data_IF_146069915345
#
_entry.id   IF_146069915345
#
_cell.length_a   1.000
_cell.length_b   1.000
_cell.length_c   1.000
_cell.angle_alpha   90.00
_cell.angle_beta   90.00
_cell.angle_gamma   90.00
#
_symmetry.space_group_name_H-M   'P 1'
#
loop_
_entity.id
_entity.type
_entity.pdbx_description
1 polymer ?
#
# COMPACT_ATOMS: atom_id res chain seq x y z
N UNK A 1 -7.62 25.51 -31.22
CA UNK A 1 -7.88 25.60 -30.27
C UNK A 1 -8.85 23.63 -30.05
N UNK A 2 -8.03 22.96 -29.47
CA UNK A 2 -8.42 20.99 -30.09
C UNK A 2 -9.95 21.11 -28.53
N UNK A 3 -10.78 20.14 -29.35
CA UNK A 3 -11.88 20.45 -28.23
C UNK A 3 -11.83 18.72 -28.32
N UNK A 4 -11.43 18.23 -26.86
CA UNK A 4 -11.49 17.06 -25.84
C UNK A 4 -12.52 16.33 -26.48
N UNK A 5 -12.37 14.68 -26.27
CA UNK A 5 -13.29 13.94 -27.10
C UNK A 5 -14.86 14.28 -25.79
N UNK A 6 -14.67 14.49 -24.68
CA UNK A 6 -15.54 14.63 -23.98
C UNK A 6 -16.70 15.98 -24.14
N UNK A 7 -15.51 16.86 -24.54
CA UNK A 7 -16.17 18.64 -24.72
C UNK A 7 -17.25 17.83 -25.88
N UNK A 8 -16.53 17.19 -27.13
CA UNK A 8 -17.15 16.79 -28.20
C UNK A 8 -18.94 16.54 -28.16
N UNK A 9 -18.53 15.35 -27.13
CA UNK A 9 -19.51 14.51 -26.55
C UNK A 9 -20.77 15.46 -25.98
N UNK A 10 -19.92 16.65 -25.44
CA UNK A 10 -21.17 17.59 -25.02
C UNK A 10 -21.79 18.66 -25.97
N UNK A 11 -20.93 19.05 -26.57
CA UNK A 11 -21.36 19.56 -28.00
C UNK A 11 -22.12 18.72 -28.59
N UNK A 12 -21.98 17.55 -28.98
CA UNK A 12 -22.96 16.29 -29.74
C UNK A 12 -24.26 16.64 -28.68
N UNK A 13 -24.04 16.38 -27.76
CA UNK A 13 -25.47 16.29 -26.89
C UNK A 13 -26.12 17.48 -26.81
N UNK A 14 -24.92 18.80 -27.12
CA UNK A 14 -26.16 20.11 -27.10
C UNK A 14 -26.50 20.89 -28.02
N UNK A 15 -25.86 20.43 -29.14
CA UNK A 15 -25.75 20.85 -30.47
C UNK A 15 -26.87 19.92 -31.39
N UNK A 16 -26.63 19.00 -30.99
CA UNK A 16 -28.42 17.97 -31.42
C UNK A 16 -28.92 18.02 -30.64
N UNK A 17 -29.88 19.09 -30.42
CA UNK A 17 -31.19 18.85 -30.00
C UNK A 17 -32.15 18.14 -30.63
N UNK A 18 -32.07 17.02 -30.17
CA UNK A 18 -33.54 15.99 -29.85
C UNK A 18 -34.31 15.22 -31.22
N UNK A 19 -34.11 16.24 -32.15
CA UNK A 19 -35.19 16.03 -33.19
C UNK A 19 -34.90 14.95 -33.84
N UNK A 20 -33.86 15.06 -34.95
CA UNK A 20 -33.10 13.93 -35.43
C UNK A 20 -33.15 12.34 -35.11
N UNK A 21 -32.85 12.05 -33.80
CA UNK A 21 -32.65 11.16 -33.37
C UNK A 21 -33.69 10.65 -32.68
N UNK A 22 -34.38 11.20 -32.28
CA UNK A 22 -35.93 11.36 -31.30
C UNK A 22 -36.80 10.56 -32.21
N UNK A 23 -36.95 11.66 -33.37
CA UNK A 23 -37.42 11.09 -35.20
C UNK A 23 -37.10 9.74 -35.76
N UNK A 24 -35.88 9.38 -35.49
CA UNK A 24 -35.35 7.97 -35.72
C UNK A 24 -35.98 7.00 -34.83
N UNK A 25 -36.05 7.39 -33.38
CA UNK A 25 -36.31 6.47 -32.37
C UNK A 25 -37.30 6.14 -32.59
N UNK A 26 -38.66 7.69 -32.37
CA UNK A 26 -39.96 7.26 -32.56
C UNK A 26 -40.59 6.63 -33.69
N UNK A 27 -39.77 7.03 -34.85
CA UNK A 27 -40.26 6.47 -36.07
C UNK A 27 -39.68 4.76 -35.74
N UNK A 28 -38.66 4.28 -35.51
CA UNK A 28 -38.65 3.16 -34.87
C UNK A 28 -39.45 2.33 -34.24
N UNK A 29 -40.25 3.15 -33.14
CA UNK A 29 -41.07 2.20 -32.02
C UNK A 29 -42.38 2.57 -32.87
N UNK A 30 -42.93 3.32 -33.38
CA UNK A 30 -43.85 3.50 -34.35
C UNK A 30 -43.68 2.51 -35.75
N UNK A 31 -42.37 1.89 -36.12
CA UNK A 31 -42.19 0.70 -37.10
C UNK A 31 -42.33 -0.77 -36.35
N UNK A 32 -42.63 -0.53 -34.91
CA UNK A 32 -41.67 -1.57 -34.41
C UNK A 32 -40.57 -2.71 -34.60
N UNK A 33 -39.97 -1.48 -35.25
CA UNK A 33 -37.99 -1.40 -35.21
C UNK A 33 -37.38 -1.53 -33.97
N UNK A 34 -36.71 -2.60 -34.03
CA UNK A 34 -35.56 -1.92 -32.84
C UNK A 34 -34.91 -0.90 -33.89
N UNK A 35 -34.30 -0.16 -33.31
CA UNK A 35 -32.86 0.88 -33.28
C UNK A 35 -31.89 1.05 -32.60
N UNK A 36 -31.66 0.04 -31.57
CA UNK A 36 -30.70 -0.39 -31.04
C UNK A 36 -29.56 -0.99 -32.37
N UNK A 37 -28.21 -0.34 -32.00
CA UNK A 37 -26.98 -0.33 -32.90
C UNK A 37 -26.49 -1.89 -32.43
N UNK A 38 -26.90 -3.02 -32.75
CA UNK A 38 -26.12 -4.34 -32.41
C UNK A 38 -24.72 -4.61 -32.42
N UNK A 39 -24.07 -4.06 -31.20
CA UNK A 39 -22.68 -4.57 -31.60
C UNK A 39 -22.16 -5.79 -31.93
N UNK A 40 -21.45 -5.86 -32.14
CA UNK A 40 -20.12 -7.42 -33.08
C UNK A 40 -20.35 -8.14 -31.68
N UNK A 41 -20.88 -8.92 -31.58
CA UNK A 41 -20.48 -10.01 -30.42
C UNK A 41 -18.80 -10.11 -30.17
N UNK A 42 -18.22 -10.37 -30.65
CA UNK A 42 -16.75 -10.47 -30.73
C UNK A 42 -16.38 -9.52 -30.37
N UNK A 43 -16.60 -7.98 -30.30
CA UNK A 43 -16.36 -7.12 -29.94
C UNK A 43 -16.65 -6.86 -28.21
N UNK A 44 -18.00 -7.06 -28.31
CA UNK A 44 -18.13 -7.09 -26.66
C UNK A 44 -17.43 -8.19 -25.97
N UNK A 45 -17.27 -9.27 -26.36
CA UNK A 45 -16.72 -10.24 -25.58
C UNK A 45 -14.98 -9.87 -25.58
N UNK A 46 -14.74 -8.97 -26.31
CA UNK A 46 -13.29 -8.74 -25.93
C UNK A 46 -13.19 -7.16 -25.10
N UNK A 47 -14.27 -6.41 -24.82
CA UNK A 47 -14.32 -5.35 -24.02
C UNK A 47 -15.00 -6.10 -22.52
N UNK A 48 -16.04 -6.86 -22.60
CA UNK A 48 -16.00 -7.92 -21.03
C UNK A 48 -14.45 -8.62 -20.58
N UNK A 49 -13.69 -9.20 -21.60
CA UNK A 49 -12.99 -9.86 -21.18
C UNK A 49 -11.66 -8.62 -20.83
N UNK A 50 -11.58 -7.59 -21.42
CA UNK A 50 -10.55 -6.61 -20.40
C UNK A 50 -10.80 -6.07 -18.86
N UNK A 51 -11.83 -6.19 -18.69
CA UNK A 51 -12.48 -6.08 -17.00
C UNK A 51 -13.08 -6.89 -16.45
N UNK A 52 -14.53 -6.07 -16.98
CA UNK A 52 -15.57 -6.86 -16.09
C UNK A 52 -17.14 -6.80 -16.87
N UNK A 53 -18.14 -7.72 -16.48
CA UNK A 53 -19.75 -7.28 -17.04
C UNK A 53 -20.15 -6.08 -16.63
N UNK A 54 -20.14 -5.65 -15.49
CA UNK A 54 -21.08 -4.59 -14.76
C UNK A 54 -20.03 -3.70 -15.39
N UNK A 55 -18.63 -3.46 -15.77
CA UNK A 55 -18.41 -2.26 -16.05
C UNK A 55 -18.29 -2.06 -17.83
N UNK A 56 -18.85 -3.00 -18.58
CA UNK A 56 -19.25 -2.84 -20.10
C UNK A 56 -20.58 -2.50 -20.00
N UNK A 57 -21.92 -3.27 -18.83
CA UNK A 57 -22.94 -2.88 -19.11
C UNK A 57 -22.97 -1.36 -19.04
N UNK A 58 -22.76 -0.73 -17.48
CA UNK A 58 -22.39 0.56 -17.41
C UNK A 58 -21.97 1.21 -18.78
N UNK A 59 -21.01 1.85 -19.56
CA UNK A 59 -20.54 1.80 -20.53
C UNK A 59 -21.66 2.00 -21.31
N UNK A 60 -22.08 0.87 -21.84
CA UNK A 60 -23.14 0.70 -22.46
C UNK A 60 -24.68 1.70 -22.22
N UNK A 61 -24.76 1.71 -21.51
CA UNK A 61 -25.66 2.60 -20.89
C UNK A 61 -25.41 4.42 -20.86
N UNK A 62 -24.17 4.41 -20.76
CA UNK A 62 -23.85 5.84 -21.11
C UNK A 62 -23.17 6.27 -22.32
N UNK A 63 -22.80 5.27 -23.02
CA UNK A 63 -21.85 5.71 -24.13
C UNK A 63 -23.08 6.34 -25.27
N UNK A 64 -23.98 6.38 -25.58
CA UNK A 64 -25.26 6.58 -26.12
C UNK A 64 -25.79 8.48 -26.10
N UNK A 65 -26.56 8.84 -26.94
CA UNK A 65 -26.99 9.35 -27.05
C UNK A 65 -28.30 10.06 -26.18
N UNK A 66 -28.56 8.74 -25.19
CA UNK A 66 -29.52 8.71 -23.92
C UNK A 66 -28.65 7.96 -22.92
N UNK A 67 -28.67 8.01 -21.57
CA UNK A 67 -28.93 7.61 -20.68
C UNK A 67 -30.00 6.33 -20.38
N UNK A 68 -29.24 5.33 -19.93
CA UNK A 68 -29.83 3.85 -19.44
C UNK A 68 -30.05 4.03 -17.58
N UNK A 69 -29.99 4.97 -17.15
CA UNK A 69 -30.18 5.34 -15.27
C UNK A 69 -30.64 4.35 -14.83
N UNK A 70 -31.30 3.26 -15.15
CA UNK A 70 -32.13 2.55 -14.78
C UNK A 70 -30.81 1.21 -14.54
N UNK A 71 -30.32 0.48 -15.69
CA UNK A 71 -29.57 -0.17 -16.08
C UNK A 71 -28.32 0.51 -14.72
N UNK A 72 -27.79 1.71 -14.81
CA UNK A 72 -26.63 2.71 -13.96
C UNK A 72 -27.08 2.17 -12.82
N UNK A 73 -28.41 2.26 -11.95
CA UNK A 73 -28.89 2.67 -10.83
C UNK A 73 -28.69 0.74 -10.14
N UNK A 74 -29.10 -0.39 -11.15
CA UNK A 74 -29.60 -1.14 -10.42
C UNK A 74 -27.81 -1.62 -10.48
N UNK A 75 -27.00 -1.58 -11.27
CA UNK A 75 -25.41 -1.81 -11.26
C UNK A 75 -25.24 -1.12 -10.36
N UNK A 76 -25.47 -0.25 -10.24
CA UNK A 76 -24.36 0.55 -8.59
C UNK A 76 -25.04 0.25 -7.17
N UNK A 77 -26.40 -0.10 -7.33
CA UNK A 77 -27.26 -1.23 -6.37
C UNK A 77 -26.57 -2.32 -6.19
N UNK A 78 -26.35 -3.16 -6.87
CA UNK A 78 -25.71 -4.58 -7.09
C UNK A 78 -24.28 -4.69 -6.57
N UNK A 79 -23.93 -3.50 -7.13
CA UNK A 79 -21.97 -3.45 -6.51
C UNK A 79 -22.32 -2.57 -4.98
N UNK A 80 -22.75 -2.00 -4.68
CA UNK A 80 -23.30 -1.12 -3.34
C UNK A 80 -21.38 -1.07 -2.30
N UNK A 81 -21.37 -2.62 -2.31
CA UNK A 81 -20.80 -2.50 -1.38
C UNK A 81 -19.10 -2.62 -1.58
N UNK A 82 -18.71 -3.04 -3.28
CA UNK A 82 -17.58 -2.64 -4.15
C UNK A 82 -17.58 -1.71 -5.09
N UNK A 83 -18.14 -0.50 -5.17
CA UNK A 83 -18.42 0.91 -5.87
C UNK A 83 -16.94 1.06 -6.23
N UNK A 84 -15.59 1.17 -4.94
CA UNK A 84 -14.33 1.31 -5.56
C UNK A 84 -13.97 0.23 -6.43
N UNK A 85 -14.49 -0.86 -6.26
CA UNK A 85 -13.15 -1.38 -7.20
C UNK A 85 -14.27 -1.39 -8.60
N UNK A 86 -15.76 -1.38 -8.38
CA UNK A 86 -16.43 -1.20 -10.12
C UNK A 86 -15.66 -0.13 -10.60
N UNK A 87 -15.43 1.16 -10.27
CA UNK A 87 -15.11 2.03 -10.72
C UNK A 87 -13.32 2.03 -11.29
N UNK A 88 -12.84 1.29 -10.38
CA UNK A 88 -11.70 0.56 -11.07
C UNK A 88 -11.48 -0.35 -12.30
N UNK A 89 -12.60 -0.95 -12.43
CA UNK A 89 -13.14 -1.93 -13.33
C UNK A 89 -13.81 -1.29 -14.70
N UNK A 90 -14.37 -0.49 -13.96
CA UNK A 90 -15.07 0.76 -15.40
C UNK A 90 -14.19 1.52 -15.83
N UNK A 91 -12.85 2.12 -15.16
CA UNK A 91 -11.38 3.06 -15.58
C UNK A 91 -10.79 1.74 -16.56
N UNK A 92 -10.38 0.90 -16.15
CA UNK A 92 -9.61 -0.26 -16.98
C UNK A 92 -10.28 -0.86 -18.13
N UNK A 93 -11.75 -0.58 -18.73
CA UNK A 93 -12.18 -0.80 -19.74
C UNK A 93 -12.23 0.06 -20.74
N UNK A 94 -12.63 1.41 -19.95
CA UNK A 94 -12.49 3.01 -20.86
C UNK A 94 -11.21 3.54 -21.29
N UNK A 95 -9.96 2.96 -21.01
CA UNK A 95 -8.38 2.48 -21.03
C UNK A 95 -8.32 1.89 -22.33
N UNK A 96 -8.92 0.89 -22.10
CA UNK A 96 -8.48 -0.18 -23.33
C UNK A 96 -9.66 0.70 -24.65
N UNK A 97 -10.37 0.99 -24.14
CA UNK A 97 -11.39 1.50 -25.46
C UNK A 97 -10.48 3.25 -26.28
N UNK A 98 -9.67 3.27 -25.58
CA UNK A 98 -8.77 4.78 -25.83
C UNK A 98 -9.19 6.14 -24.74
N UNK A 99 -9.97 6.23 -24.13
CA UNK A 99 -10.62 6.64 -23.29
C UNK A 99 -9.97 7.02 -21.97
N UNK A 100 -9.78 8.61 -21.68
CA UNK A 100 -9.22 8.84 -20.57
C UNK A 100 -10.59 9.91 -19.57
N UNK A 101 -10.75 8.96 -18.47
CA UNK A 101 -11.98 9.32 -17.77
C UNK A 101 -11.79 8.78 -16.60
N UNK A 102 -12.67 8.91 -15.52
CA UNK A 102 -13.46 7.94 -14.37
C UNK A 102 -14.95 7.74 -14.48
N UNK A 103 -15.48 6.44 -13.53
CA UNK A 103 -16.82 6.64 -13.86
C UNK A 103 -17.61 7.66 -13.10
N UNK A 104 -17.03 8.71 -11.48
CA UNK A 104 -17.95 8.91 -11.43
C UNK A 104 -17.67 10.35 -12.23
N UNK A 105 -16.95 10.77 -13.01
CA UNK A 105 -17.04 12.15 -14.46
C UNK A 105 -17.87 11.62 -15.56
N UNK A 106 -17.83 10.40 -15.96
CA UNK A 106 -19.22 9.73 -16.58
C UNK A 106 -20.25 9.97 -16.31
N UNK A 107 -20.58 9.57 -15.00
CA UNK A 107 -22.01 9.75 -14.70
C UNK A 107 -22.40 11.31 -14.28
N UNK A 108 -21.68 11.94 -13.86
CA UNK A 108 -21.44 13.91 -14.00
C UNK A 108 -22.05 14.17 -15.32
N UNK A 109 -21.34 13.33 -16.48
CA UNK A 109 -21.75 14.05 -17.98
C UNK A 109 -22.97 13.58 -18.55
N UNK A 110 -23.94 12.30 -17.99
CA UNK A 110 -25.62 11.65 -18.12
C UNK A 110 -25.71 12.34 -16.91
N UNK A 111 -25.70 13.57 -16.25
CA UNK A 111 -26.59 14.40 -15.50
C UNK A 111 -27.00 13.58 -13.98
N UNK A 112 -26.34 12.31 -13.82
CA UNK A 112 -26.42 11.08 -12.55
C UNK A 112 -25.77 12.32 -11.31
N UNK A 113 -26.28 13.69 -11.00
CA UNK A 113 -25.32 13.87 -9.60
C UNK A 113 -25.41 13.18 -8.71
N UNK A 114 -26.34 12.02 -8.30
CA UNK A 114 -26.07 11.72 -6.84
C UNK A 114 -25.44 10.25 -7.02
N UNK A 115 -25.30 9.85 -7.83
CA UNK A 115 -24.72 8.63 -8.27
C UNK A 115 -23.05 8.94 -8.87
N UNK A 116 -22.91 9.70 -9.15
CA UNK A 116 -21.20 10.28 -9.47
C UNK A 116 -20.83 10.46 -7.95
N UNK A 117 -21.80 11.43 -7.08
CA UNK A 117 -21.47 11.74 -6.13
C UNK A 117 -21.11 10.51 -4.80
N UNK A 118 -22.08 9.63 -5.27
CA UNK A 118 -21.98 7.86 -4.43
C UNK A 118 -20.58 7.25 -5.20
N UNK A 119 -20.18 7.53 -5.97
CA UNK A 119 -19.05 6.63 -6.50
C UNK A 119 -17.66 7.40 -5.92
N UNK A 120 -18.34 8.75 -6.33
CA UNK A 120 -17.13 9.51 -5.84
C UNK A 120 -16.90 9.25 -4.36
N UNK A 121 -17.67 9.34 -3.33
CA UNK A 121 -17.24 8.88 -2.09
C UNK A 121 -16.86 7.40 -1.87
N UNK A 122 -17.43 6.63 -2.27
CA UNK A 122 -16.91 4.90 -2.28
C UNK A 122 -15.34 5.51 -2.87
N UNK A 123 -15.22 5.91 -4.05
CA UNK A 123 -13.42 5.88 -4.62
C UNK A 123 -12.84 6.83 -3.60
N UNK A 124 -13.55 7.81 -3.20
CA UNK A 124 -12.48 8.86 -2.34
C UNK A 124 -12.23 7.93 -1.13
N UNK A 125 -13.02 7.25 -0.31
CA UNK A 125 -12.86 6.68 0.99
C UNK A 125 -13.69 7.70 1.79
N UNK A 126 -13.26 7.13 3.34
CA UNK A 126 -13.48 8.09 4.27
C UNK A 126 -12.05 9.04 4.33
N UNK A 127 -12.06 10.05 3.51
CA UNK A 127 -10.92 11.29 3.41
C UNK A 127 -11.16 11.69 5.39
N UNK A 128 -10.54 11.55 5.38
CA UNK A 128 -10.41 12.39 6.78
C UNK A 128 -9.40 12.97 7.95
N UNK A 129 -8.78 13.05 8.67
CA UNK A 129 -8.06 14.00 9.43
C UNK A 129 -7.45 12.24 9.34
N UNK A 130 -5.50 12.74 9.52
CA UNK A 130 -4.49 11.71 9.16
C UNK A 130 -4.97 11.01 11.06
N UNK A 131 -4.89 12.04 11.91
CA UNK A 131 -5.21 11.47 13.33
C UNK A 131 -6.55 10.50 13.97
N UNK A 132 -6.86 10.15 12.60
CA UNK A 132 -8.08 9.49 12.54
C UNK A 132 -7.78 7.97 12.17
N UNK A 133 -6.71 7.98 11.96
CA UNK A 133 -5.90 6.48 11.16
C UNK A 133 -5.09 5.60 12.35
N UNK A 134 -5.30 4.32 12.16
CA UNK A 134 -4.34 3.80 12.23
C UNK A 134 -3.87 2.69 11.28
N UNK A 135 -2.55 1.74 11.34
CA UNK A 135 -1.99 1.19 10.08
C UNK A 135 -2.81 0.27 10.23
N UNK A 136 -3.61 0.01 8.91
CA UNK A 136 -4.15 -1.02 8.35
C UNK A 136 -3.73 -2.24 8.52
N UNK A 137 -4.05 -3.75 8.85
CA UNK A 137 -3.48 -5.17 8.75
C UNK A 137 -2.33 -5.23 7.63
N UNK A 138 -2.72 -4.69 6.06
CA UNK A 138 -2.18 -4.87 4.88
C UNK A 138 -0.66 -4.21 5.07
N UNK A 139 -0.42 -2.97 5.76
CA UNK A 139 0.81 -2.24 5.68
C UNK A 139 1.32 -2.72 6.33
N UNK A 140 1.34 -3.69 7.53
CA UNK A 140 2.07 -4.46 8.21
C UNK A 140 2.53 -5.54 7.89
N UNK A 141 1.63 -6.34 7.07
CA UNK A 141 2.29 -7.14 5.86
C UNK A 141 3.24 -6.94 5.17
N UNK A 142 2.80 -6.02 4.48
CA UNK A 142 3.77 -5.06 3.36
C UNK A 142 4.92 -4.64 3.79
N UNK A 143 5.30 -3.85 5.06
CA UNK A 143 6.34 -3.43 5.58
C UNK A 143 7.46 -5.15 6.04
N UNK A 144 7.05 -5.47 6.61
CA UNK A 144 7.02 -7.17 7.09
C UNK A 144 8.09 -7.89 6.13
N UNK A 145 7.47 -7.74 4.92
CA UNK A 145 7.93 -8.79 4.16
C UNK A 145 9.96 -7.93 3.62
N UNK A 146 9.77 -6.71 3.38
CA UNK A 146 11.26 -6.03 3.50
C UNK A 146 12.26 -6.03 4.65
N UNK A 147 11.55 -6.58 6.00
CA UNK A 147 12.59 -6.50 7.13
C UNK A 147 13.15 -7.78 7.24
N UNK A 148 14.39 -8.11 8.13
CA UNK A 148 14.75 -9.21 8.59
C UNK A 148 13.73 -9.09 9.98
N UNK A 149 13.48 -10.33 10.12
CA UNK A 149 13.23 -10.55 11.46
C UNK A 149 14.09 -11.67 12.63
N UNK A 150 14.77 -10.40 13.48
CA UNK A 150 15.75 -11.59 14.26
C UNK A 150 15.89 -11.47 15.86
N UNK A 151 15.45 -12.98 16.17
CA UNK A 151 14.43 -13.43 17.31
C UNK A 151 15.63 -13.31 18.64
N UNK A 152 16.76 -12.40 18.65
CA UNK A 152 18.26 -12.20 19.48
C UNK A 152 18.36 -10.91 19.32
N UNK A 153 19.15 -10.46 20.56
CA UNK A 153 19.57 -9.16 20.72
C UNK A 153 20.71 -8.92 19.94
N UNK A 154 20.70 -8.33 19.02
CA UNK A 154 21.81 -8.38 17.77
C UNK A 154 22.40 -6.51 17.63
N UNK A 155 23.45 -6.14 17.24
CA UNK A 155 24.21 -4.87 17.47
C UNK A 155 24.30 -4.78 15.36
N UNK A 156 23.46 -3.64 15.41
CA UNK A 156 23.13 -3.44 13.87
C UNK A 156 24.48 -2.80 13.24
N UNK A 157 25.30 -2.83 13.90
CA UNK A 157 26.21 -1.97 13.51
C UNK A 157 27.22 -2.81 12.38
N UNK A 158 27.28 -4.12 12.08
CA UNK A 158 27.09 -5.33 11.19
C UNK A 158 27.22 -6.98 11.59
N UNK A 159 28.11 -7.74 10.70
CA UNK A 159 27.74 -9.29 10.74
C UNK A 159 28.86 -9.44 11.18
N UNK A 160 28.67 -10.90 12.22
CA UNK A 160 29.93 -11.80 12.48
C UNK A 160 30.03 -12.58 11.41
N UNK A 161 31.40 -13.54 11.19
CA UNK A 161 31.30 -14.99 10.77
C UNK A 161 30.39 -15.80 11.13
N UNK A 162 29.73 -16.69 10.81
CA UNK A 162 28.72 -18.09 11.08
C UNK A 162 30.05 -19.02 11.92
N UNK A 163 30.87 -19.23 11.72
CA UNK A 163 31.59 -19.80 11.93
C UNK A 163 32.43 -19.61 13.60
N UNK A 164 32.93 -18.23 13.56
CA UNK A 164 32.73 -17.41 14.78
C UNK A 164 31.68 -17.43 15.48
N UNK A 165 30.80 -17.46 15.24
CA UNK A 165 29.49 -17.20 16.32
C UNK A 165 28.77 -18.69 16.66
N UNK A 166 28.90 -19.36 15.93
CA UNK A 166 28.88 -21.20 16.24
C UNK A 166 29.71 -21.65 17.11
N UNK A 167 31.32 -21.17 16.90
CA UNK A 167 32.26 -21.66 18.48
C UNK A 167 31.37 -20.78 19.61
N UNK A 168 30.75 -19.84 19.68
CA UNK A 168 30.21 -19.33 20.68
C UNK A 168 29.01 -19.61 21.39
N UNK A 169 28.12 -19.64 20.24
CA UNK A 169 26.87 -19.86 20.19
C UNK A 169 25.83 -20.88 19.24
N UNK A 170 26.88 -21.93 19.41
CA UNK A 170 26.22 -23.24 18.26
C UNK A 170 25.29 -24.05 18.06
N UNK A 171 25.17 -24.11 19.92
CA UNK A 171 23.57 -25.11 19.86
C UNK A 171 22.38 -23.87 19.44
N UNK A 172 22.78 -22.52 19.36
CA UNK A 172 21.49 -21.69 18.96
C UNK A 172 21.55 -21.60 17.29
N UNK A 173 22.38 -20.88 16.99
CA UNK A 173 23.11 -20.71 15.54
C UNK A 173 22.76 -22.09 14.75
N UNK A 174 22.78 -22.90 15.29
CA UNK A 174 22.78 -24.37 14.37
C UNK A 174 21.23 -24.93 14.29
N UNK A 175 20.34 -23.96 15.12
CA UNK A 175 18.95 -24.43 15.17
C UNK A 175 17.86 -24.27 13.74
N UNK A 176 16.94 -24.98 13.24
CA UNK A 176 16.23 -24.77 12.11
C UNK A 176 15.91 -23.91 12.30
N UNK A 177 15.25 -22.86 13.23
CA UNK A 177 15.05 -21.50 13.74
C UNK A 177 15.56 -20.48 13.28
N UNK A 178 17.09 -20.28 13.28
CA UNK A 178 18.08 -19.71 13.48
C UNK A 178 18.09 -19.81 11.71
N UNK A 179 18.39 -20.79 11.49
CA UNK A 179 18.72 -21.32 10.05
C UNK A 179 17.75 -20.80 9.30
N UNK A 180 16.56 -20.47 9.40
CA UNK A 180 15.56 -19.46 8.31
C UNK A 180 15.59 -18.45 8.63
N UNK A 181 16.00 -17.33 9.24
CA UNK A 181 16.52 -15.90 9.71
C UNK A 181 17.86 -16.00 8.65
N UNK A 182 18.40 -16.57 8.80
CA UNK A 182 20.24 -16.16 8.23
C UNK A 182 19.95 -16.13 6.93
N UNK A 183 19.24 -17.17 6.30
CA UNK A 183 18.68 -16.91 4.76
C UNK A 183 19.20 -15.61 3.93
N UNK A 184 18.61 -14.32 5.10
CA UNK A 184 18.70 -13.28 4.58
C UNK A 184 19.57 -12.48 4.83
N UNK A 185 20.89 -13.20 5.17
CA UNK A 185 22.48 -12.11 5.46
C UNK A 185 23.12 -12.73 4.41
N UNK A 186 24.29 -12.01 4.45
CA UNK A 186 25.01 -12.36 3.69
C UNK A 186 25.71 -13.88 3.91
N UNK A 187 26.28 -14.59 2.47
CA UNK A 187 26.58 -16.23 2.84
C UNK A 187 27.51 -16.18 3.80
N UNK A 188 27.52 -16.80 4.96
CA UNK A 188 28.43 -17.19 5.81
C UNK A 188 28.33 -15.90 7.20
N UNK A 189 27.56 -15.14 6.81
CA UNK A 189 27.81 -14.17 8.05
C UNK A 189 26.38 -14.18 8.83
N UNK A 190 25.81 -13.64 9.99
CA UNK A 190 24.94 -12.93 10.90
C UNK A 190 24.88 -12.31 11.80
N UNK A 191 24.17 -11.54 11.96
CA UNK A 191 24.08 -10.36 12.82
C UNK A 191 24.83 -10.32 14.20
N UNK A 192 25.53 -9.49 14.40
CA UNK A 192 26.59 -9.98 15.49
C UNK A 192 25.38 -9.85 17.16
N UNK A 193 25.73 -10.63 17.69
CA UNK A 193 25.18 -10.84 18.66
C UNK A 193 25.52 -9.85 19.74
N UNK A 194 24.79 -9.30 20.54
CA UNK A 194 25.40 -8.29 21.90
C UNK A 194 25.81 -9.36 22.90
N UNK A 195 26.87 -8.72 23.62
CA UNK A 195 27.08 -9.41 24.90
C UNK A 195 27.15 -8.66 26.09
N UNK A 196 27.22 -6.69 25.49
CA UNK A 196 26.75 -5.71 25.97
C UNK A 196 26.78 -4.36 25.76
N UNK A 197 25.67 -3.12 26.44
CA UNK A 197 25.88 -1.91 25.92
C UNK A 197 26.99 -1.51 25.55
N UNK A 198 28.55 -1.43 25.89
CA UNK A 198 29.58 -1.39 25.66
C UNK A 198 30.43 -1.13 24.74
N UNK A 199 30.34 -2.45 24.24
CA UNK A 199 30.74 -3.01 22.99
C UNK A 199 30.08 -2.94 21.59
N UNK A 200 28.76 -2.29 21.95
CA UNK A 200 27.84 -1.78 20.34
C UNK A 200 28.82 -1.58 19.78
N UNK A 201 29.04 -1.66 18.65
CA UNK A 201 29.55 -0.97 17.10
C UNK A 201 28.27 0.07 17.02
N UNK A 202 26.83 0.27 16.94
CA UNK A 202 26.14 0.82 16.97
C UNK A 202 24.88 0.83 17.93
N UNK A 203 24.06 0.31 16.99
CA UNK A 203 22.98 0.23 18.33
C UNK A 203 21.98 -1.31 18.01
N UNK A 204 21.94 -1.79 19.54
CA UNK A 204 21.39 -3.13 20.17
C UNK A 204 20.22 -2.55 19.49
N UNK A 205 19.66 -3.86 18.47
CA UNK A 205 18.17 -4.12 18.41
C UNK A 205 17.96 -5.69 18.05
N UNK A 206 16.53 -5.79 18.21
CA UNK A 206 15.54 -6.85 18.29
C UNK A 206 14.29 -7.23 17.27
N UNK A 207 13.69 -8.00 16.65
CA UNK A 207 12.65 -8.29 16.33
C UNK A 207 13.02 -8.20 14.43
N UNK A 208 11.92 -7.01 13.97
CA UNK A 208 11.98 -6.04 13.00
C UNK A 208 12.52 -4.81 13.31
N UNK A 209 14.29 -4.89 13.47
CA UNK A 209 14.54 -3.33 13.19
C UNK A 209 14.48 -2.51 14.66
N UNK A 210 13.56 -3.35 15.66
CA UNK A 210 13.31 -2.14 16.83
C UNK A 210 14.63 -2.08 17.02
N UNK A 211 14.86 -0.95 17.79
CA UNK A 211 16.13 -0.43 18.05
C UNK A 211 16.14 -0.10 19.73
N UNK A 212 17.02 -0.76 20.30
CA UNK A 212 16.82 -0.48 22.18
C UNK A 212 17.74 0.02 22.38
N UNK A 213 17.33 1.70 22.74
CA UNK A 213 17.79 3.07 22.86
C UNK A 213 18.60 3.10 24.39
N UNK A 214 18.68 2.53 25.33
CA UNK A 214 18.86 2.15 26.91
C UNK A 214 18.85 0.92 27.36
N UNK A 215 19.61 1.11 28.58
CA UNK A 215 20.03 0.19 29.64
C UNK A 215 18.87 -0.47 30.09
N UNK A 216 17.84 -0.06 30.19
CA UNK A 216 16.59 0.12 31.12
C UNK A 216 15.70 -0.97 30.45
N UNK A 217 15.67 -0.55 28.91
CA UNK A 217 14.69 -1.52 27.80
C UNK A 217 15.83 -2.41 27.48
N UNK A 218 17.23 -2.61 27.38
CA UNK A 218 17.84 -3.44 27.36
C UNK A 218 17.53 -4.80 28.08
N UNK A 219 17.20 -4.79 29.40
CA UNK A 219 16.82 -5.39 30.45
C UNK A 219 15.76 -6.05 30.82
N UNK A 220 14.67 -5.74 29.50
CA UNK A 220 13.61 -5.90 29.37
C UNK A 220 13.42 -7.24 28.37
N UNK A 221 14.64 -7.02 27.31
CA UNK A 221 14.92 -7.74 26.54
C UNK A 221 16.13 -8.85 26.99
N UNK A 222 16.55 -9.04 28.08
CA UNK A 222 17.76 -9.75 28.23
C UNK A 222 17.65 -11.18 28.81
N UNK A 223 16.43 -11.70 28.24
CA UNK A 223 16.30 -12.95 28.06
C UNK A 223 16.59 -13.45 26.73
N UNK A 224 16.44 -12.65 25.35
CA UNK A 224 16.67 -13.09 23.94
C UNK A 224 18.13 -12.60 23.83
N UNK A 225 19.11 -12.25 25.04
CA UNK A 225 20.46 -12.07 24.73
C UNK A 225 21.59 -13.69 24.41
N UNK A 226 21.85 -13.94 23.14
CA UNK A 226 22.06 -14.93 23.52
C UNK A 226 23.41 -15.72 24.07
N UNK A 227 24.25 -14.95 25.02
CA UNK A 227 24.96 -14.94 26.01
C UNK A 227 23.88 -15.61 26.91
N UNK A 228 23.41 -14.97 27.20
CA UNK A 228 22.39 -15.08 28.55
C UNK A 228 21.64 -16.91 28.54
N UNK A 229 21.21 -17.16 27.55
CA UNK A 229 20.60 -18.18 27.17
C UNK A 229 21.42 -19.57 27.10
N UNK A 230 22.94 -19.00 26.86
CA UNK A 230 23.79 -20.31 27.04
C UNK A 230 24.79 -20.17 28.12
N UNK A 231 24.83 -19.41 29.08
CA UNK A 231 25.61 -19.55 30.42
C UNK A 231 24.31 -19.68 31.63
N UNK A 232 25.18 -20.26 32.97
CA UNK A 232 24.12 -20.26 34.08
C UNK A 232 24.13 -18.98 34.63
N UNK A 233 23.80 -18.41 36.18
CA UNK A 233 24.08 -17.38 36.54
C UNK A 233 25.09 -16.96 37.11
N UNK A 234 26.29 -17.94 36.96
CA UNK A 234 27.92 -17.89 37.04
C UNK A 234 28.66 -17.20 35.56
N UNK A 235 27.66 -17.35 34.61
CA UNK A 235 28.32 -16.79 33.54
C UNK A 235 28.78 -18.30 32.74
N UNK A 236 29.22 -19.60 33.25
CA UNK A 236 29.25 -20.57 33.04
C UNK A 236 28.88 -21.47 31.91
N UNK A 237 29.10 -22.12 30.95
CA UNK A 237 28.10 -22.52 29.63
C UNK A 237 27.15 -23.56 30.43
N UNK A 238 25.99 -23.71 29.84
CA UNK A 238 25.02 -24.41 30.56
C UNK A 238 25.21 -26.12 29.53
N UNK A 239 26.02 -26.62 30.04
CA UNK A 239 26.31 -28.31 29.60
C UNK A 239 24.79 -28.94 29.70
N UNK A 240 24.00 -28.88 28.27
CA UNK A 240 22.75 -29.23 27.81
C UNK A 240 23.24 -30.17 26.33
N UNK A 241 23.59 -31.30 26.19
CA UNK A 241 23.87 -32.57 25.62
C UNK A 241 22.85 -32.89 24.56
N UNK A 242 21.65 -32.14 24.70
CA UNK A 242 20.57 -32.72 23.76
C UNK A 242 19.40 -31.70 24.23
N UNK A 243 19.65 -30.26 24.29
CA UNK A 243 18.29 -29.68 24.01
C UNK A 243 18.28 -28.43 22.77
N UNK A 244 17.66 -28.21 22.08
CA UNK A 244 17.82 -27.08 21.44
C UNK A 244 17.22 -26.00 22.16
N UNK A 245 17.95 -25.09 22.30
CA UNK A 245 17.69 -23.80 22.79
C UNK A 245 16.61 -22.56 21.94
N UNK A 246 16.23 -23.36 21.12
CA UNK A 246 15.65 -21.92 20.03
C UNK A 246 14.45 -21.20 20.57
N UNK A 247 14.08 -22.57 21.65
CA UNK A 247 12.54 -22.17 22.12
C UNK A 247 12.82 -20.80 23.56
N UNK A 248 13.91 -20.33 23.46
CA UNK A 248 14.69 -19.45 24.73
C UNK A 248 14.33 -17.94 23.70
N UNK A 249 14.53 -18.23 22.38
CA UNK A 249 14.72 -16.77 21.40
C UNK A 249 12.78 -16.51 21.17
N UNK A 250 13.13 -15.36 20.84
CA UNK A 250 11.44 -14.39 20.99
C UNK A 250 10.69 -15.11 19.54
N UNK A 251 9.96 -15.64 20.27
CA UNK A 251 8.87 -16.36 19.14
C UNK A 251 7.98 -15.60 18.07
N UNK A 252 7.85 -15.92 16.94
CA UNK A 252 7.37 -15.17 15.78
C UNK A 252 6.05 -13.95 15.89
N UNK A 253 4.93 -14.81 16.92
CA UNK A 253 3.81 -13.92 17.34
C UNK A 253 4.97 -12.78 18.78
N UNK A 254 5.76 -12.91 19.09
CA UNK A 254 6.53 -12.24 20.22
C UNK A 254 6.96 -10.69 19.30
N UNK A 255 7.46 -11.40 18.29
CA UNK A 255 8.18 -10.79 17.41
C UNK A 255 7.09 -9.69 16.45
N UNK A 256 5.81 -10.17 16.06
CA UNK A 256 4.99 -9.83 15.26
C UNK A 256 4.13 -8.63 16.01
N UNK A 257 3.88 -8.98 17.40
CA UNK A 257 2.99 -7.77 18.32
C UNK A 257 4.47 -6.59 18.93
N UNK A 258 5.35 -7.08 18.85
CA UNK A 258 6.93 -5.53 18.98
C UNK A 258 6.59 -4.92 17.48
N UNK A 259 6.49 -5.64 16.73
CA UNK A 259 7.03 -4.94 14.94
C UNK A 259 5.24 -3.98 14.82
N UNK A 260 4.15 -4.77 15.96
CA UNK A 260 3.09 -4.07 15.04
C UNK A 260 2.82 -2.47 15.97
N UNK A 261 3.50 -2.29 17.51
CA UNK A 261 3.77 -1.16 18.40
C UNK A 261 4.93 -0.57 17.78
N UNK A 262 6.14 -1.14 17.13
CA UNK A 262 6.70 -0.56 16.21
C UNK A 262 6.17 0.67 15.39
N UNK A 263 5.33 0.38 14.58
CA UNK A 263 4.72 0.68 13.29
C UNK A 263 3.47 1.88 13.57
N UNK A 264 3.17 1.85 14.70
CA UNK A 264 2.39 2.53 15.51
C UNK A 264 3.09 3.38 15.89
N UNK A 265 3.75 3.19 16.78
CA UNK A 265 4.72 4.27 16.88
C UNK A 265 4.82 5.23 15.99
N UNK A 266 5.84 4.89 14.87
CA UNK A 266 6.17 5.39 13.46
C UNK A 266 5.33 6.04 13.24
N UNK A 267 3.96 6.29 13.49
CA UNK A 267 2.92 7.54 13.02
C UNK A 267 2.80 8.92 13.53
N UNK A 268 3.80 9.50 14.41
CA UNK A 268 3.62 10.19 14.50
C UNK A 268 3.51 11.91 13.97
N UNK A 269 4.11 11.68 12.84
CA UNK A 269 3.59 12.50 11.60
C UNK A 269 2.19 12.86 11.11
N UNK A 270 1.29 11.96 11.97
CA UNK A 270 -0.27 12.07 11.26
C UNK A 270 -0.52 13.67 12.29
N UNK A 271 -0.02 13.88 13.05
CA UNK A 271 -0.54 15.19 13.90
C UNK A 271 0.02 16.29 12.78
N UNK A 272 0.70 16.19 12.36
CA UNK A 272 1.51 17.32 11.17
C UNK A 272 0.79 17.30 9.54
N UNK A 273 0.05 16.70 9.61
CA UNK A 273 -0.81 16.60 8.60
C UNK A 273 -2.98 17.59 8.66
N UNK A 274 -2.69 18.46 8.40
CA UNK A 274 -3.90 19.00 8.47
C UNK A 274 -4.95 19.03 7.23
N UNK A 275 -4.33 18.33 6.18
CA UNK A 275 -5.33 17.95 5.25
C UNK A 275 -6.18 16.66 5.14
N UNK A 276 -7.14 16.24 5.22
CA UNK A 276 -8.06 14.70 4.80
C UNK A 276 -7.19 14.22 3.93
N UNK A 277 -6.89 12.93 4.34
CA UNK A 277 -6.39 11.96 3.72
C UNK A 277 -7.11 10.65 3.67
N UNK A 278 -6.64 9.78 3.13
CA UNK A 278 -7.21 8.18 2.66
C UNK A 278 -6.46 7.37 3.36
N UNK A 279 -6.67 6.13 3.58
CA UNK A 279 -5.90 4.91 3.95
C UNK A 279 -5.31 4.53 3.90
N UNK A 280 -5.14 4.35 2.17
CA UNK A 280 -4.13 4.22 1.33
C UNK A 280 -2.51 5.15 1.16
N UNK A 281 -3.05 6.58 1.55
CA UNK A 281 -2.22 7.91 1.46
C UNK A 281 -1.51 7.41 3.13
N UNK A 282 -2.63 7.23 4.29
CA UNK A 282 -2.16 6.80 5.53
C UNK A 282 -1.06 5.97 5.71
N UNK A 283 -1.22 4.88 4.79
CA UNK A 283 -0.62 3.35 5.31
C UNK A 283 1.12 3.80 4.00
N UNK A 284 0.98 3.98 2.81
CA UNK A 284 2.07 4.71 2.30
C UNK A 284 3.24 5.36 2.87
N UNK A 285 2.48 6.12 4.03
CA UNK A 285 3.23 7.39 4.51
C UNK A 285 4.10 6.72 5.94
N UNK A 286 2.94 5.74 6.43
CA UNK A 286 3.32 4.77 7.80
C UNK A 286 4.51 4.21 7.02
N UNK A 287 4.34 3.21 6.00
CA UNK A 287 5.68 2.21 5.73
C UNK A 287 7.23 2.92 5.30
N UNK A 288 6.41 4.73 4.60
CA UNK A 288 7.73 5.68 4.63
C UNK A 288 8.29 5.69 5.91
N UNK A 289 7.87 6.23 6.70
CA UNK A 289 8.02 6.62 7.87
C UNK A 289 8.65 5.19 8.78
N UNK A 290 8.67 4.30 8.77
CA UNK A 290 8.94 3.00 9.14
C UNK A 290 10.62 2.69 8.98
N UNK A 291 10.54 3.59 7.73
CA UNK A 291 11.55 2.90 6.86
C UNK A 291 12.80 4.26 7.02
N UNK A 292 12.92 5.23 6.73
CA UNK A 292 13.46 6.80 7.19
C UNK A 292 13.35 7.75 7.97
N UNK A 293 12.43 7.33 8.83
CA UNK A 293 12.53 8.55 10.30
C UNK A 293 10.57 9.13 9.92
N UNK A 294 10.20 9.44 10.95
CA UNK A 294 9.35 10.37 10.91
C UNK A 294 9.64 12.13 11.48
N UNK A 295 10.68 12.28 11.75
CA UNK A 295 10.99 13.56 12.94
C UNK A 295 11.22 14.85 11.49
N UNK A 296 10.92 16.07 11.81
CA UNK A 296 10.98 17.19 10.99
C UNK A 296 11.77 17.47 9.76
N UNK A 297 12.87 16.65 10.54
CA UNK A 297 14.34 16.90 9.00
C UNK A 297 14.22 15.64 8.35
N UNK A 298 13.21 14.39 8.60
CA UNK A 298 13.21 13.80 7.14
C UNK A 298 12.69 13.90 6.25
N UNK A 299 12.79 12.88 5.41
CA UNK A 299 12.21 12.95 3.60
C UNK A 299 10.73 12.89 3.59
N UNK A 300 9.86 12.31 4.91
CA UNK A 300 8.52 12.41 4.31
C UNK A 300 8.10 14.21 4.41
N UNK A 301 8.51 14.69 5.16
CA UNK A 301 7.59 16.62 5.90
C UNK A 301 8.02 16.99 4.47
N UNK A 302 8.19 16.76 3.19
CA UNK A 302 8.39 17.18 2.07
C UNK A 302 7.07 16.54 1.67
N UNK A 303 6.49 15.25 1.63
CA UNK A 303 5.22 15.11 1.13
C UNK A 303 4.00 15.35 1.78
N UNK A 304 4.55 15.67 3.42
CA UNK A 304 3.18 16.12 4.47
C UNK A 304 3.03 17.61 3.93
N UNK A 305 4.38 18.27 3.50
CA UNK A 305 3.86 19.89 2.84
C UNK A 305 3.41 19.56 1.23
N UNK A 306 3.46 19.17 0.61
CA UNK A 306 2.35 18.69 -0.65
C UNK A 306 1.02 18.44 -0.10
N UNK A 307 0.83 17.93 0.94
CA UNK A 307 -0.41 16.93 1.27
C UNK A 307 -1.04 18.17 1.74
N UNK A 308 -0.70 19.24 2.85
CA UNK A 308 -1.16 20.39 3.03
C UNK A 308 -1.76 21.77 2.58
N UNK A 309 -0.71 20.91 0.79
CA UNK A 309 -1.07 22.66 0.15
C UNK A 309 -1.89 21.27 -1.05
N UNK A 310 -2.35 20.59 -0.41
CA UNK A 310 -3.80 20.22 -1.58
C UNK A 310 -2.75 19.21 -3.06
N UNK A 311 -1.63 19.20 -3.07
CA UNK A 311 -0.82 18.78 -3.98
C UNK A 311 -0.12 17.17 -3.95
N UNK A 312 -1.95 16.59 -3.92
CA UNK A 312 -1.70 15.44 -3.82
C UNK A 312 -0.80 14.40 -4.92
N UNK A 313 -1.28 14.48 -6.20
CA UNK A 313 -0.36 14.30 -7.20
C UNK A 313 1.03 14.79 -7.75
N UNK A 314 1.57 15.43 -7.03
CA UNK A 314 2.68 16.07 -6.94
C UNK A 314 3.24 15.33 -5.43
N UNK A 315 2.62 14.96 -4.01
CA UNK A 315 3.36 14.15 -3.41
C UNK A 315 3.42 12.99 -3.57
N UNK A 316 2.36 12.13 -4.40
CA UNK A 316 2.67 10.98 -4.78
C UNK A 316 3.90 10.92 -6.02
N UNK A 317 4.00 11.49 -6.73
CA UNK A 317 5.33 11.22 -7.83
C UNK A 317 6.80 11.68 -7.22
N UNK A 318 6.68 12.56 -5.61
CA UNK A 318 7.68 13.03 -4.97
C UNK A 318 8.34 11.75 -4.26
N UNK A 319 7.31 10.45 -3.73
CA UNK A 319 7.84 9.55 -3.17
C UNK A 319 8.07 8.67 -3.84
N UNK A 320 8.21 8.58 -5.25
CA UNK A 320 8.97 7.71 -6.15
C UNK A 320 10.54 7.59 -6.08
N UNK A 321 10.85 9.23 -5.22
CA UNK A 321 12.33 9.63 -5.39
C UNK A 321 12.45 9.29 -4.00
N UNK A 322 11.60 9.47 -3.22
CA UNK A 322 12.49 10.17 -1.79
C UNK A 322 12.84 8.60 -0.95
N UNK A 323 14.52 9.34 -0.46
CA UNK A 323 15.32 8.36 0.26
C UNK A 323 15.58 7.12 -0.35
N UNK A 324 15.95 6.84 -1.92
CA UNK A 324 16.37 5.95 -2.79
C UNK A 324 17.81 5.36 -2.44
N UNK A 325 18.46 6.34 -1.59
CA UNK A 325 20.01 6.24 -1.38
C UNK A 325 20.65 5.47 -0.35
N UNK A 326 21.67 4.66 -0.31
CA UNK A 326 22.40 4.30 0.51
C UNK A 326 23.72 4.72 0.43
N UNK A 327 24.43 4.95 1.75
CA UNK A 327 25.63 5.86 1.61
C UNK A 327 26.47 6.82 0.19
N UNK A 328 25.30 7.07 -0.32
CA UNK A 328 25.11 8.17 -1.01
C UNK A 328 25.20 7.62 -2.81
N UNK A 329 24.73 5.77 -2.59
CA UNK A 329 24.47 5.44 -4.10
C UNK A 329 23.16 4.67 -4.21
N UNK A 330 22.31 5.02 -5.29
CA UNK A 330 20.98 5.12 -5.28
C UNK A 330 20.70 2.33 -5.33
N UNK A 331 19.84 2.71 -4.40
CA UNK A 331 19.30 1.17 -3.93
C UNK A 331 18.63 1.00 -5.22
N UNK A 332 18.21 -0.07 -5.79
CA UNK A 332 16.97 -1.15 -6.51
C UNK A 332 16.22 -0.90 -5.17
N UNK A 333 16.22 -1.85 -4.40
CA UNK A 333 15.38 -2.25 -3.67
C UNK A 333 14.51 -1.06 -2.68
N UNK A 334 15.20 0.01 -2.72
CA UNK A 334 14.57 1.59 -2.09
C UNK A 334 13.58 1.93 -3.27
N UNK A 335 13.99 1.76 -4.29
CA UNK A 335 13.15 2.58 -5.53
C UNK A 335 12.11 1.62 -5.60
N UNK A 336 12.43 0.45 -5.62
CA UNK A 336 11.27 -0.50 -6.08
C UNK A 336 10.23 -0.29 -4.71
N UNK A 337 10.61 -0.15 -3.51
CA UNK A 337 9.68 0.16 -2.10
C UNK A 337 8.90 1.31 -2.63
N UNK A 338 9.78 2.40 -3.03
CA UNK A 338 9.18 3.34 -3.19
C UNK A 338 8.33 3.74 -4.49
N UNK A 339 8.49 3.47 -5.18
CA UNK A 339 7.44 2.80 -6.40
C UNK A 339 6.16 2.28 -5.81
N UNK A 340 6.04 1.16 -5.23
CA UNK A 340 4.99 0.31 -4.39
C UNK A 340 3.83 1.74 -4.15
N UNK A 341 4.88 1.89 -2.81
CA UNK A 341 4.61 2.97 -1.64
C UNK A 341 3.60 4.48 -2.52
N UNK A 342 4.13 4.28 -3.23
CA UNK A 342 3.77 5.86 -4.42
C UNK A 342 2.90 5.22 -5.18
N UNK A 343 2.19 4.04 -5.55
CA UNK A 343 1.17 3.34 -6.62
C UNK A 343 -0.25 3.29 -4.72
N UNK A 344 0.29 3.00 -3.81
CA UNK A 344 -0.58 2.42 -2.88
C UNK A 344 -0.96 3.98 -2.40
N UNK A 345 -0.06 5.11 -2.34
CA UNK A 345 -0.34 6.67 -1.81
C UNK A 345 -1.42 6.74 -3.07
N UNK A 346 -1.67 6.41 -4.12
CA UNK A 346 -2.70 6.76 -5.34
C UNK A 346 -4.22 6.10 -5.39
N UNK A 347 -3.85 4.55 -4.81
CA UNK A 347 -4.83 3.66 -4.95
C UNK A 347 -6.33 4.24 -4.78
N UNK A 348 -6.44 5.70 -3.90
CA UNK A 348 -7.66 5.70 -3.46
C UNK A 348 -8.19 7.09 -3.97
N UNK A 349 -7.62 7.44 -5.15
CA UNK A 349 -7.89 8.76 -5.68
C UNK A 349 -7.07 9.99 -6.04
N UNK A 350 -6.13 9.56 -6.48
CA UNK A 350 -5.33 10.70 -6.88
C UNK A 350 -5.95 11.58 -8.13
N UNK A 351 -6.89 10.89 -8.94
CA UNK A 351 -7.37 11.52 -9.93
C UNK A 351 -8.80 12.63 -9.86
N UNK A 352 -9.06 12.34 -7.91
CA UNK A 352 -10.40 12.76 -7.67
C UNK A 352 -10.02 14.03 -7.18
N UNK A 353 -9.33 14.48 -6.89
CA UNK A 353 -8.34 15.72 -6.02
C UNK A 353 -6.94 16.96 -7.14
#
# INVERSE_FOLDING_TARGET
>A
MFITKTQLRKIIKENLKLEILDTVRQGAKVLGVDASIERDPDEVKKMVAASSQDAYELYDAMKGVGTDEKAITDILTKRAENLKLLSQEFGKLIKFLGEEDDLATWLLDDEMEAESKTVKYAILGNWRLAKDFEPSNAIHQEIYKHEAAVPYVYDDGGTTGKEYAKKLYGKIIDSNEIQKVVKAWPVGRIQTPVTDMKSLKRYATIGVGHLIENESELKEFEQYILKNIITDDKGEPINQDETDLSSQLMSKEEIWDLFQEDVKEHTGWKDDVTEKITQSMFDAMTSIAFNSGWENNRPIYHIIRLINNQKYKAAASAIKTLATTSKGEEVDALVARRKSESEKFGEEGLAVV
#
